data_IF_188749033197
#
_entry.id   IF_188749033197
#
_cell.length_a   1.000
_cell.length_b   1.000
_cell.length_c   1.000
_cell.angle_alpha   90.00
_cell.angle_beta   90.00
_cell.angle_gamma   90.00
#
_symmetry.space_group_name_H-M   'P 1'
#
loop_
_entity.id
_entity.type
_entity.pdbx_description
1 polymer ?
#
# COMPACT_ATOMS: atom_id res chain seq x y z
N UNK A 1 15.79 5.45 -12.34
CA UNK A 1 14.61 4.61 -13.06
C UNK A 1 14.41 4.88 -14.43
N UNK A 2 14.70 4.24 -15.42
CA UNK A 2 14.83 4.34 -16.69
C UNK A 2 13.21 4.54 -16.89
N UNK A 3 11.97 5.87 -17.47
CA UNK A 3 11.07 5.99 -18.26
C UNK A 3 9.99 5.98 -18.11
N UNK A 4 9.71 5.38 -16.38
CA UNK A 4 8.68 5.75 -16.10
C UNK A 4 8.04 6.96 -15.96
N UNK A 5 6.69 6.96 -15.51
CA UNK A 5 6.20 8.57 -15.46
C UNK A 5 6.39 9.26 -14.61
N UNK A 6 6.67 10.53 -15.08
CA UNK A 6 7.28 11.47 -13.88
C UNK A 6 6.17 12.17 -13.05
N UNK A 7 6.32 11.34 -11.76
CA UNK A 7 5.40 12.21 -10.86
C UNK A 7 4.71 11.10 -9.80
N UNK A 8 3.77 11.11 -9.19
CA UNK A 8 3.17 10.23 -8.12
C UNK A 8 1.59 10.39 -8.56
N UNK A 9 1.05 9.15 -8.34
CA UNK A 9 -0.69 9.12 -8.68
C UNK A 9 -1.42 9.49 -8.13
N UNK A 10 -2.50 9.97 -8.23
CA UNK A 10 -3.47 10.29 -7.05
C UNK A 10 -4.25 9.30 -6.19
N UNK A 11 -4.08 8.91 -5.13
CA UNK A 11 -4.85 7.70 -4.70
C UNK A 11 -4.54 7.77 -2.77
N UNK A 12 -5.12 6.51 -2.47
CA UNK A 12 -4.54 5.79 -1.08
C UNK A 12 -3.56 5.34 -0.87
N UNK A 13 -2.58 5.55 -0.37
CA UNK A 13 -1.54 4.99 -0.15
C UNK A 13 -1.30 4.38 1.39
N UNK A 14 -0.53 3.41 2.10
CA UNK A 14 -0.50 3.01 3.25
C UNK A 14 0.97 3.23 3.91
N UNK A 15 0.94 4.04 4.80
CA UNK A 15 1.90 4.98 5.80
C UNK A 15 2.09 4.08 6.87
N UNK A 16 1.25 2.71 7.57
CA UNK A 16 1.72 1.77 8.32
C UNK A 16 0.52 1.19 8.98
N UNK A 17 0.42 0.18 9.38
CA UNK A 17 -0.69 -0.18 9.98
C UNK A 17 -1.24 0.28 11.35
N UNK A 18 -2.40 0.23 11.71
CA UNK A 18 -3.20 0.78 12.68
C UNK A 18 -2.30 0.65 14.29
N UNK A 19 -1.88 -0.51 14.38
CA UNK A 19 -1.40 -0.98 15.58
C UNK A 19 -0.17 -0.53 16.27
N UNK A 20 0.82 -0.10 14.46
CA UNK A 20 1.97 0.30 15.12
C UNK A 20 1.77 2.17 15.89
N UNK A 21 0.73 2.36 15.90
CA UNK A 21 0.39 4.00 16.42
C UNK A 21 -0.23 3.84 17.81
N UNK A 22 0.19 3.56 18.98
CA UNK A 22 -0.56 3.76 20.12
C UNK A 22 -0.83 5.60 20.33
N UNK A 23 -1.87 5.35 21.24
CA UNK A 23 -2.22 6.50 21.75
C UNK A 23 -0.83 7.49 22.60
N UNK A 24 -0.80 9.06 22.28
CA UNK A 24 0.16 9.48 22.49
C UNK A 24 1.59 9.14 21.54
N UNK A 25 1.37 8.70 20.54
CA UNK A 25 2.71 8.13 19.52
C UNK A 25 2.88 9.05 19.03
N UNK A 26 3.72 9.45 18.60
CA UNK A 26 4.55 10.89 17.75
C UNK A 26 5.60 10.09 16.40
N UNK A 27 5.26 9.75 15.24
CA UNK A 27 6.41 9.36 14.61
C UNK A 27 6.77 9.97 13.59
N UNK A 28 8.34 9.90 13.34
CA UNK A 28 8.15 10.59 11.70
C UNK A 28 8.45 9.73 10.70
N UNK A 29 7.74 10.31 9.23
CA UNK A 29 7.60 9.69 8.38
C UNK A 29 8.48 10.08 7.09
N UNK A 30 8.54 9.86 6.05
CA UNK A 30 8.91 10.37 5.00
C UNK A 30 8.54 9.65 3.46
N UNK A 31 7.65 9.88 2.74
CA UNK A 31 6.61 9.74 1.56
C UNK A 31 6.73 10.87 0.95
N UNK A 32 6.64 10.65 -0.37
CA UNK A 32 6.43 11.69 -1.43
C UNK A 32 7.09 12.69 -1.36
N UNK A 33 8.91 12.10 -1.29
CA UNK A 33 9.49 13.06 -0.96
C UNK A 33 9.05 14.63 0.13
N UNK A 34 8.29 14.19 1.18
CA UNK A 34 7.76 14.82 1.93
C UNK A 34 8.39 14.92 3.29
N UNK A 35 9.05 15.69 4.26
CA UNK A 35 8.65 15.04 5.88
C UNK A 35 7.20 15.56 6.30
N UNK A 36 6.79 14.01 6.85
CA UNK A 36 5.72 13.66 7.17
C UNK A 36 5.54 13.73 8.93
N UNK A 37 4.67 13.86 9.47
CA UNK A 37 4.88 13.18 11.19
C UNK A 37 3.10 12.25 11.03
N UNK A 38 3.23 11.22 11.30
CA UNK A 38 1.93 10.53 11.81
C UNK A 38 2.02 10.90 13.48
N UNK A 39 0.73 11.06 14.41
CA UNK A 39 0.62 11.11 15.88
C UNK A 39 -0.53 10.63 15.72
N UNK A 40 -1.12 9.92 16.88
CA UNK A 40 -2.13 9.83 17.52
C UNK A 40 -2.42 10.47 18.86
N UNK A 41 -3.87 10.72 18.66
CA UNK A 41 -3.91 11.90 19.80
C UNK A 41 -4.76 10.88 21.12
N UNK A 42 -4.75 11.68 22.54
CA UNK A 42 -5.09 10.24 23.76
C UNK A 42 -6.45 10.07 23.25
N UNK A 43 -7.40 10.68 22.69
CA UNK A 43 -8.48 10.17 22.20
C UNK A 43 -8.59 8.60 21.63
N UNK A 44 -7.17 8.65 20.44
CA UNK A 44 -6.86 7.03 19.54
C UNK A 44 -7.40 7.75 18.30
N UNK A 45 -7.61 9.17 17.85
CA UNK A 45 -7.41 9.88 16.73
C UNK A 45 -6.27 9.93 15.77
N UNK A 46 -5.98 9.39 14.76
CA UNK A 46 -4.73 8.98 14.10
C UNK A 46 -4.92 10.23 12.78
N UNK A 47 -3.40 10.75 12.80
CA UNK A 47 -3.68 12.22 12.08
C UNK A 47 -1.89 12.84 11.59
N UNK A 48 -1.68 12.37 10.21
CA UNK A 48 -1.29 12.95 9.47
C UNK A 48 -0.53 14.40 9.15
N UNK A 49 0.57 15.06 9.04
CA UNK A 49 1.01 16.28 8.97
C UNK A 49 2.30 16.31 8.32
N UNK A 50 2.46 17.65 7.81
CA UNK A 50 3.76 17.78 7.19
C UNK A 50 4.56 17.84 8.50
N UNK A 51 6.01 17.95 8.88
CA UNK A 51 6.57 17.61 9.85
C UNK A 51 7.09 18.73 10.23
N UNK A 52 7.03 19.94 9.54
CA UNK A 52 8.09 21.03 9.99
C UNK A 52 6.76 22.07 10.41
N UNK A 53 6.95 22.23 11.62
CA UNK A 53 6.60 23.26 12.81
C UNK A 53 6.74 25.03 11.98
N UNK A 54 5.69 25.40 11.72
CA UNK A 54 5.72 26.85 11.17
C UNK A 54 6.64 28.12 11.77
N UNK A 55 7.16 27.61 13.04
CA UNK A 55 7.51 29.18 13.94
C UNK A 55 9.18 28.87 13.51
N UNK A 56 10.19 28.29 13.25
CA UNK A 56 11.28 28.10 13.07
C UNK A 56 12.00 26.44 12.57
N UNK A 57 11.21 25.59 12.09
CA UNK A 57 11.60 24.83 11.09
C UNK A 57 11.68 23.50 11.71
N UNK A 58 11.63 23.29 13.02
CA UNK A 58 11.47 22.31 13.83
C UNK A 58 10.87 21.12 13.38
N UNK A 59 10.98 19.59 13.26
CA UNK A 59 10.82 18.43 13.01
C UNK A 59 9.46 17.94 14.16
N UNK A 60 8.42 17.74 14.07
CA UNK A 60 7.66 17.71 14.71
C UNK A 60 7.53 16.09 15.43
N UNK A 61 8.27 14.92 14.34
CA UNK A 61 8.08 14.08 14.52
C UNK A 61 9.24 13.40 15.50
N UNK A 62 10.65 14.54 15.80
CA UNK A 62 11.73 14.37 16.37
C UNK A 62 11.87 14.87 17.95
N UNK A 63 10.73 14.28 18.75
CA UNK A 63 10.82 14.52 20.29
C UNK A 63 9.55 15.56 20.23
N UNK A 64 8.21 15.68 19.25
CA UNK A 64 6.89 15.92 19.92
C UNK A 64 6.37 15.10 20.39
N UNK A 65 5.25 15.94 21.13
CA UNK A 65 4.52 15.40 22.22
C UNK A 65 3.30 14.98 21.78
N UNK A 66 2.21 14.41 22.21
CA UNK A 66 1.33 14.86 22.07
C UNK A 66 0.23 15.18 23.57
N UNK A 67 -0.36 16.34 23.57
CA UNK A 67 -0.96 16.48 24.68
C UNK A 67 -2.62 16.71 24.44
N UNK A 68 -3.42 15.75 25.01
CA UNK A 68 -4.78 15.46 24.64
C UNK A 68 -4.99 15.12 23.23
N UNK A 69 -5.46 16.47 22.54
CA UNK A 69 -6.11 16.26 21.00
C UNK A 69 -4.37 16.77 19.89
N UNK A 70 -3.85 18.08 20.60
CA UNK A 70 -2.91 18.45 19.64
C UNK A 70 -1.73 17.76 20.05
N UNK A 71 -0.85 18.32 18.94
CA UNK A 71 0.75 17.82 18.91
C UNK A 71 1.88 19.14 19.09
N UNK A 72 2.43 18.94 20.15
CA UNK A 72 3.25 20.16 20.91
C UNK A 72 4.97 20.13 20.35
N UNK A 73 5.53 21.24 19.39
CA UNK A 73 6.75 21.32 19.22
C UNK A 73 7.68 21.07 20.25
N UNK A 74 9.19 19.95 19.57
CA UNK A 74 10.04 20.03 21.02
C UNK A 74 10.94 21.48 20.84
N UNK A 75 10.66 22.03 20.42
CA UNK A 75 11.93 23.47 20.54
C UNK A 75 11.40 24.66 21.06
N UNK A 76 9.81 25.04 20.59
CA UNK A 76 9.35 26.02 21.34
C UNK A 76 8.17 26.01 22.32
N UNK A 77 7.40 24.42 22.17
CA UNK A 77 6.40 24.15 23.04
C UNK A 77 5.16 25.07 22.12
N UNK A 78 5.09 25.30 20.97
CA UNK A 78 4.04 25.53 20.27
C UNK A 78 3.27 24.40 19.76
N UNK A 79 1.96 24.75 19.98
CA UNK A 79 0.72 23.64 19.84
C UNK A 79 -0.11 23.72 18.79
N UNK A 80 -0.35 22.59 18.18
CA UNK A 80 -1.29 22.71 17.17
C UNK A 80 -2.29 21.48 16.99
N UNK A 81 -3.90 22.12 17.04
CA UNK A 81 -4.76 22.10 16.81
C UNK A 81 -4.88 20.67 16.21
N UNK A 82 -5.68 19.99 15.68
CA UNK A 82 -6.13 18.53 14.69
C UNK A 82 -6.35 18.96 13.35
N UNK A 83 -6.58 20.58 13.50
CA UNK A 83 -6.74 21.41 11.84
C UNK A 83 -5.69 22.01 11.56
N UNK A 84 -4.98 21.84 12.51
CA UNK A 84 -3.50 22.17 12.46
C UNK A 84 -3.11 24.07 12.41
N UNK A 85 -4.29 24.19 13.46
CA UNK A 85 -4.12 25.29 13.82
C UNK A 85 -3.17 25.76 15.02
N UNK A 86 -2.52 26.70 15.20
CA UNK A 86 -1.92 27.37 16.23
C UNK A 86 -2.76 27.29 17.22
N UNK A 87 -3.12 26.76 18.66
CA UNK A 87 -3.63 27.15 19.21
C UNK A 87 -2.73 27.63 21.32
N UNK A 88 -1.80 27.64 21.23
CA UNK A 88 -1.20 27.67 22.45
C UNK A 88 0.30 28.37 21.62
N UNK A 89 1.26 29.10 22.54
CA UNK A 89 2.88 29.62 22.39
C UNK A 89 2.95 29.78 23.70
N UNK A 90 3.47 29.04 24.80
CA UNK A 90 3.34 28.61 26.04
C UNK A 90 4.09 30.42 27.20
N UNK A 91 4.72 30.87 26.04
CA UNK A 91 5.47 31.83 26.49
C UNK A 91 5.23 33.37 25.81
N UNK A 92 4.38 33.44 25.24
CA UNK A 92 3.83 34.61 24.51
C UNK A 92 1.94 34.94 25.09
N UNK A 93 1.78 35.81 25.60
CA UNK A 93 0.38 36.55 25.77
C UNK A 93 -0.50 36.24 24.76
N UNK A 94 -1.66 35.82 24.87
CA UNK A 94 -2.57 34.63 23.91
C UNK A 94 -3.16 35.24 22.63
N UNK A 95 -1.86 35.57 21.81
CA UNK A 95 -1.62 35.67 20.10
C UNK A 95 -1.72 34.28 19.90
N UNK A 96 -2.62 33.84 19.23
CA UNK A 96 -2.87 32.96 18.16
C UNK A 96 -2.25 33.13 16.84
N UNK A 97 -0.70 32.78 16.27
CA UNK A 97 -0.71 33.52 15.07
C UNK A 97 -1.62 32.03 13.92
N UNK A 98 -1.80 33.23 12.83
CA UNK A 98 -2.42 33.04 11.69
C UNK A 98 -1.59 31.40 11.04
N UNK A 99 -1.06 30.75 11.90
CA UNK A 99 -0.27 29.99 10.48
C UNK A 99 -1.10 28.46 10.78
N UNK A 100 -0.69 27.47 9.39
CA UNK A 100 -1.27 26.73 9.75
C UNK A 100 -0.25 25.00 9.66
N UNK A 101 -0.38 24.21 10.04
CA UNK A 101 0.33 22.82 9.54
C UNK A 101 -0.49 22.10 8.68
N UNK A 102 -0.38 21.35 7.31
CA UNK A 102 -1.07 21.07 6.82
C UNK A 102 -1.07 19.64 6.91
N UNK A 103 -2.34 18.84 7.24
CA UNK A 103 -2.78 17.61 7.24
C UNK A 103 -2.72 17.08 6.13
N UNK A 104 -3.01 15.59 6.00
CA UNK A 104 -3.46 14.41 4.74
C UNK A 104 -4.75 14.23 5.43
N UNK A 105 -6.01 13.71 4.68
CA UNK A 105 -7.09 12.65 4.68
C UNK A 105 -5.76 11.50 5.41
N UNK A 106 -6.64 10.81 6.58
CA UNK A 106 -6.23 9.68 7.06
C UNK A 106 -7.09 8.74 7.03
N UNK A 107 -7.18 7.23 7.17
CA UNK A 107 -8.30 6.37 7.12
C UNK A 107 -7.93 5.09 7.74
N UNK A 108 -8.59 4.53 9.02
CA UNK A 108 -8.07 3.24 9.62
C UNK A 108 -8.80 2.29 8.29
N UNK A 109 -8.34 1.34 8.24
CA UNK A 109 -9.35 0.36 7.47
C UNK A 109 -8.63 -1.08 7.75
N UNK A 110 -9.46 -1.74 8.19
CA UNK A 110 -9.24 -3.09 8.49
C UNK A 110 -7.62 -3.41 8.88
N UNK A 111 -7.47 -2.58 9.82
CA UNK A 111 -6.14 -2.49 10.74
C UNK A 111 -5.29 -1.63 10.28
N UNK A 112 -5.20 -1.30 8.95
CA UNK A 112 -4.48 -0.41 7.91
C UNK A 112 -4.39 1.22 7.94
N UNK A 113 -3.07 2.27 8.06
CA UNK A 113 -3.53 3.46 8.29
C UNK A 113 -3.14 4.33 6.78
N UNK A 114 -4.18 4.71 6.24
CA UNK A 114 -4.02 4.73 5.25
C UNK A 114 -3.87 6.48 4.75
N UNK A 115 -3.41 7.33 3.94
CA UNK A 115 -3.40 8.33 3.50
C UNK A 115 -3.50 8.82 2.32
N UNK A 116 -4.33 10.08 1.85
CA UNK A 116 -4.54 10.29 0.83
C UNK A 116 -3.56 10.80 0.00
N UNK A 117 -2.85 10.62 -0.94
CA UNK A 117 -2.02 11.56 -1.71
C UNK A 117 -2.70 12.47 -3.14
N UNK A 118 -2.84 13.53 -3.08
CA UNK A 118 -3.25 14.40 -4.39
C UNK A 118 -1.95 14.99 -4.95
N UNK A 119 -2.02 14.47 -6.74
CA UNK A 119 -0.89 15.10 -7.01
C UNK A 119 -1.18 16.55 -7.33
N UNK A 120 -2.12 17.01 -7.33
CA UNK A 120 -1.91 18.35 -7.50
C UNK A 120 -2.64 19.52 -6.08
N UNK A 121 -2.57 18.32 -4.96
CA UNK A 121 -2.92 18.63 -3.70
C UNK A 121 -4.75 18.41 -3.26
N UNK A 122 -4.84 18.02 -4.12
CA UNK A 122 -6.66 17.83 -4.00
C UNK A 122 -7.04 16.20 -3.03
N UNK A 123 -8.01 16.65 -2.19
CA UNK A 123 -8.77 15.84 -1.46
C UNK A 123 -9.03 14.66 -2.38
N UNK A 124 -9.13 13.56 -1.25
CA UNK A 124 -9.94 11.94 -1.74
C UNK A 124 -10.99 12.67 -2.77
N UNK A 125 -10.84 11.86 -3.65
CA UNK A 125 -12.17 11.88 -4.88
C UNK A 125 -13.02 10.47 -4.47
N UNK A 126 -12.00 9.38 -3.88
CA UNK A 126 -12.81 8.10 -3.28
C UNK A 126 -12.14 7.81 -2.11
N UNK A 127 -13.98 6.95 -1.55
CA UNK A 127 -12.73 6.54 -0.14
C UNK A 127 -12.66 4.60 -0.21
N UNK A 128 -11.74 4.70 0.16
CA UNK A 128 -10.87 3.11 0.48
C UNK A 128 -12.06 1.93 1.10
N UNK A 129 -12.46 1.19 -0.02
CA UNK A 129 -13.70 0.21 0.52
C UNK A 129 -12.85 -0.72 1.39
N UNK A 130 -13.63 -1.14 2.34
CA UNK A 130 -13.66 -2.21 3.29
C UNK A 130 -12.99 -3.61 2.55
N UNK A 131 -12.00 -4.01 3.50
CA UNK A 131 -11.34 -4.97 2.48
C UNK A 131 -11.56 -6.75 2.83
N UNK A 132 -12.11 -6.47 4.13
CA UNK A 132 -12.56 -7.66 4.38
C UNK A 132 -14.11 -7.88 4.49
N UNK A 133 -14.94 -8.77 4.05
CA UNK A 133 -16.25 -9.70 4.67
C UNK A 133 -16.72 -9.31 5.63
N UNK A 134 -17.82 -8.69 5.99
CA UNK A 134 -18.26 -8.64 7.07
C UNK A 134 -18.67 -9.88 7.95
N UNK A 135 -18.92 -9.89 9.26
CA UNK A 135 -19.40 -11.23 9.88
C UNK A 135 -18.29 -12.05 9.85
N UNK A 136 -16.80 -11.87 9.38
CA UNK A 136 -16.36 -13.01 9.66
C UNK A 136 -14.98 -12.80 10.42
N UNK A 137 -14.51 -13.44 11.82
CA UNK A 137 -13.58 -12.94 12.48
C UNK A 137 -11.85 -13.65 11.60
N UNK A 138 -11.19 -12.43 11.97
CA UNK A 138 -10.02 -12.38 11.31
C UNK A 138 -9.25 -12.36 12.52
N UNK A 139 -7.72 -12.91 12.53
CA UNK A 139 -6.68 -12.59 13.51
C UNK A 139 -6.06 -11.01 12.96
N UNK A 140 -5.56 -10.41 14.08
CA UNK A 140 -5.20 -9.11 13.52
C UNK A 140 -4.40 -9.20 12.89
N UNK A 141 -3.59 -8.13 11.44
CA UNK A 141 -2.90 -8.62 10.81
C UNK A 141 -1.41 -7.94 11.26
N UNK A 142 -1.24 -7.16 12.37
CA UNK A 142 -0.26 -6.62 12.95
C UNK A 142 -0.10 -6.75 14.07
N UNK A 143 1.30 -7.56 14.83
CA UNK A 143 2.54 -7.38 14.10
C UNK A 143 2.55 -8.84 13.33
N UNK A 144 2.10 -9.85 13.56
CA UNK A 144 2.65 -11.42 12.97
C UNK A 144 2.75 -11.83 11.69
N UNK A 145 1.50 -10.92 11.09
CA UNK A 145 0.93 -10.71 9.69
C UNK A 145 0.62 -9.63 8.72
N UNK A 146 2.12 -8.80 9.32
CA UNK A 146 2.19 -8.01 8.10
C UNK A 146 3.61 -8.07 8.44
N UNK A 147 4.16 -7.71 7.20
CA UNK A 147 5.73 -7.29 6.75
C UNK A 147 5.66 -5.99 5.71
N UNK A 148 6.81 -5.50 6.20
CA UNK A 148 7.33 -3.85 5.47
C UNK A 148 8.88 -4.42 4.95
N UNK A 149 9.30 -4.26 3.91
CA UNK A 149 10.46 -3.98 2.78
C UNK A 149 10.50 -2.38 3.03
N UNK A 150 11.47 -1.98 2.91
CA UNK A 150 12.35 -0.52 2.93
C UNK A 150 12.83 0.14 1.67
N UNK A 151 13.18 1.18 1.30
CA UNK A 151 13.61 1.41 -0.04
C UNK A 151 14.61 0.67 -1.12
N UNK A 152 13.20 0.01 -1.58
CA UNK A 152 13.03 -0.68 -2.78
C UNK A 152 12.59 0.11 -3.98
N UNK A 153 13.99 -0.24 -5.16
CA UNK A 153 14.14 0.65 -5.95
C UNK A 153 12.83 0.03 -7.31
N UNK A 154 11.83 0.36 -7.09
CA UNK A 154 10.51 0.49 -7.84
C UNK A 154 9.36 1.14 -7.50
N UNK A 155 9.09 1.93 -8.61
CA UNK A 155 7.57 2.56 -8.36
C UNK A 155 6.43 1.78 -8.03
N UNK A 156 4.88 1.91 -7.59
CA UNK A 156 3.89 1.27 -7.05
C UNK A 156 3.22 0.59 -8.12
N UNK A 157 3.95 1.31 -9.52
CA UNK A 157 3.56 0.89 -11.00
C UNK A 157 3.29 -0.47 -10.83
N UNK A 158 4.69 -1.10 -10.89
CA UNK A 158 5.68 -2.52 -11.22
C UNK A 158 4.19 -3.07 -10.40
N UNK A 159 4.07 -3.24 -9.00
CA UNK A 159 3.25 -4.25 -8.82
C UNK A 159 1.57 -4.28 -8.90
N UNK A 160 1.33 -2.67 -9.45
CA UNK A 160 -0.05 -2.90 -10.25
C UNK A 160 -0.26 -3.51 -11.60
N UNK A 161 1.13 -3.43 -12.77
CA UNK A 161 1.35 -4.26 -13.53
C UNK A 161 1.22 -5.65 -13.38
N UNK A 162 1.33 -6.65 -12.20
CA UNK A 162 1.50 -7.75 -11.68
C UNK A 162 0.47 -8.21 -11.32
N UNK A 163 -0.91 -7.60 -11.42
CA UNK A 163 -1.94 -7.90 -11.76
C UNK A 163 -2.81 -8.08 -12.77
N UNK A 164 -2.03 -7.90 -14.25
CA UNK A 164 -2.55 -8.45 -15.30
C UNK A 164 -1.12 -9.63 -15.98
N UNK A 165 -0.33 -9.89 -15.11
CA UNK A 165 0.35 -10.68 -15.75
C UNK A 165 0.26 -11.86 -15.28
N UNK A 166 -0.32 -13.27 -15.82
CA UNK A 166 -0.12 -14.49 -15.73
C UNK A 166 1.17 -15.27 -15.70
N UNK A 167 2.22 -14.78 -16.86
CA UNK A 167 3.04 -15.58 -17.20
C UNK A 167 4.55 -15.63 -15.96
N UNK A 168 4.34 -14.15 -15.33
CA UNK A 168 5.26 -14.33 -14.43
C UNK A 168 4.82 -15.56 -13.38
N UNK A 169 4.00 -15.77 -12.90
CA UNK A 169 3.75 -16.91 -11.92
C UNK A 169 4.86 -17.99 -11.75
N UNK A 170 4.75 -18.47 -13.75
CA UNK A 170 5.57 -19.40 -14.11
C UNK A 170 6.80 -19.51 -13.71
N UNK A 171 7.49 -18.53 -14.15
CA UNK A 171 8.62 -18.00 -14.18
C UNK A 171 9.59 -17.47 -13.15
N UNK A 172 8.89 -16.52 -12.11
CA UNK A 172 9.12 -16.27 -10.79
C UNK A 172 8.59 -17.20 -9.86
N UNK A 173 7.28 -17.40 -9.78
CA UNK A 173 7.03 -18.45 -8.46
C UNK A 173 6.98 -19.57 -8.86
N UNK A 174 7.46 -20.10 -10.23
CA UNK A 174 7.60 -21.31 -10.16
C UNK A 174 6.38 -22.09 -10.59
N UNK A 175 5.16 -21.86 -10.88
CA UNK A 175 4.03 -22.41 -11.25
C UNK A 175 4.12 -23.64 -11.88
N UNK A 176 3.60 -24.47 -11.81
CA UNK A 176 3.51 -25.56 -13.13
C UNK A 176 3.24 -25.05 -14.49
N UNK A 177 2.39 -24.41 -14.27
CA UNK A 177 1.89 -23.78 -15.23
C UNK A 177 1.54 -21.71 -15.44
N UNK A 178 1.21 -21.74 -16.56
CA UNK A 178 0.85 -20.32 -16.50
C UNK A 178 -0.47 -20.29 -16.64
N UNK A 179 -0.93 -19.04 -15.53
CA UNK A 179 -2.36 -19.33 -15.14
C UNK A 179 -3.27 -19.07 -16.28
N UNK A 180 -4.44 -19.80 -16.21
CA UNK A 180 -5.73 -18.86 -17.16
C UNK A 180 -6.25 -17.10 -16.69
N UNK A 181 -5.86 -16.64 -17.43
CA UNK A 181 -6.84 -15.17 -17.04
C UNK A 181 -8.16 -15.47 -17.57
N UNK A 182 -8.96 -15.38 -16.28
CA UNK A 182 -10.23 -15.90 -16.38
C UNK A 182 -11.28 -14.51 -16.96
N UNK A 183 -10.72 -13.55 -16.17
CA UNK A 183 -11.63 -12.09 -16.55
C UNK A 183 -10.75 -11.41 -16.16
N UNK A 184 -11.19 -9.89 -16.75
CA UNK A 184 -10.93 -8.40 -16.08
C UNK A 184 -11.96 -7.59 -15.81
N UNK A 185 -11.69 -6.25 -14.85
CA UNK A 185 -13.22 -5.40 -15.38
C UNK A 185 -12.11 -4.55 -14.58
N UNK A 186 -12.23 -3.46 -15.03
CA UNK A 186 -12.25 -1.75 -14.76
C UNK A 186 -13.27 -0.67 -14.07
N UNK A 187 -12.52 -0.05 -13.11
CA UNK A 187 -13.48 1.20 -13.01
C UNK A 187 -12.40 2.41 -12.65
N UNK A 188 -13.05 3.66 -12.11
CA UNK A 188 -12.44 4.55 -12.16
C UNK A 188 -11.51 4.52 -11.61
N UNK A 189 -11.02 4.01 -10.37
CA UNK A 189 -9.71 3.93 -9.18
C UNK A 189 -9.64 2.64 -9.14
N UNK A 190 -9.99 1.86 -10.16
CA UNK A 190 -9.93 0.27 -9.66
C UNK A 190 -9.92 -0.67 -10.70
N UNK A 191 -8.86 -1.60 -10.96
CA UNK A 191 -8.70 -3.06 -11.66
C UNK A 191 -8.51 -3.93 -11.00
N UNK A 192 -9.68 -4.56 -11.64
CA UNK A 192 -9.63 -6.02 -10.97
C UNK A 192 -9.28 -7.39 -12.03
N UNK A 193 -8.68 -8.15 -11.55
CA UNK A 193 -8.43 -9.76 -12.65
C UNK A 193 -8.50 -10.89 -12.06
N UNK A 194 -8.88 -11.96 -12.43
CA UNK A 194 -8.92 -13.43 -11.61
C UNK A 194 -7.93 -14.42 -12.87
N UNK A 195 -7.46 -15.14 -11.67
CA UNK A 195 -6.37 -16.14 -12.71
C UNK A 195 -7.15 -17.47 -11.73
N UNK A 196 -7.19 -18.57 -12.81
CA UNK A 196 -6.93 -20.41 -12.16
C UNK A 196 -6.05 -20.64 -12.24
N UNK A 197 -5.45 -21.10 -10.94
CA UNK A 197 -3.89 -21.76 -10.85
C UNK A 197 -3.99 -22.73 -10.21
N UNK A 198 -3.02 -23.98 -10.47
CA UNK A 198 -2.84 -24.87 -9.65
C UNK A 198 -2.30 -25.18 -8.18
N UNK A 199 -2.21 -24.81 -7.18
CA UNK A 199 -1.56 -24.52 -5.78
C UNK A 199 -1.04 -25.76 -4.95
N UNK A 200 0.44 -26.42 -4.68
CA UNK A 200 0.89 -27.27 -4.04
C UNK A 200 1.20 -28.08 -5.53
N UNK A 201 1.50 -27.77 -6.20
CA UNK A 201 1.57 -29.04 -7.47
C UNK A 201 2.71 -29.84 -7.53
N UNK A 202 3.99 -28.89 -7.42
CA UNK A 202 5.38 -28.95 -7.24
C UNK A 202 6.73 -29.12 -6.82
N UNK A 203 7.53 -30.31 -6.40
CA UNK A 203 7.97 -30.09 -5.40
C UNK A 203 9.39 -28.90 -5.06
N UNK A 204 8.90 -27.85 -5.79
CA UNK A 204 9.60 -26.64 -5.41
C UNK A 204 8.89 -25.43 -5.08
N UNK A 205 7.88 -25.87 -4.60
CA UNK A 205 6.87 -25.24 -3.48
C UNK A 205 6.41 -23.28 -4.10
N UNK A 206 5.48 -23.59 -4.70
CA UNK A 206 4.73 -22.20 -3.95
C UNK A 206 3.78 -22.25 -3.22
N UNK A 207 3.05 -23.57 -2.93
CA UNK A 207 2.45 -23.53 -1.28
C UNK A 207 1.99 -24.98 -1.12
N UNK A 208 2.79 -24.98 0.03
CA UNK A 208 2.96 -26.95 0.72
C UNK A 208 1.06 -26.49 0.89
N UNK A 209 0.54 -27.32 0.30
CA UNK A 209 -1.08 -27.59 0.59
C UNK A 209 -0.47 -29.27 1.21
N UNK A 210 -1.10 -29.28 2.45
CA UNK A 210 -1.08 -30.42 3.03
C UNK A 210 -1.39 -32.20 2.44
N UNK A 211 -2.30 -32.20 1.39
CA UNK A 211 -3.63 -32.88 0.51
C UNK A 211 -2.69 -33.30 -1.03
N UNK A 212 -2.07 -32.00 -1.08
CA UNK A 212 -1.30 -32.27 -2.91
C UNK A 212 -1.80 -31.22 -3.55
N UNK A 213 -1.55 -31.16 -4.73
CA UNK A 213 -2.35 -30.48 -5.74
C UNK A 213 -3.90 -29.94 -5.32
N UNK A 214 -4.03 -28.77 -5.52
CA UNK A 214 -5.58 -27.86 -5.39
C UNK A 214 -5.43 -26.97 -6.49
N UNK A 215 -6.57 -27.22 -7.35
CA UNK A 215 -7.11 -25.83 -8.05
C UNK A 215 -7.79 -25.01 -7.04
N UNK A 216 -7.57 -23.07 -7.61
CA UNK A 216 -8.04 -22.48 -6.87
C UNK A 216 -8.21 -21.53 -7.99
N UNK A 217 -8.59 -20.21 -7.53
CA UNK A 217 -8.53 -18.88 -7.78
C UNK A 217 -7.47 -17.93 -7.29
N UNK A 218 -7.10 -16.72 -7.99
CA UNK A 218 -6.60 -15.77 -7.31
C UNK A 218 -7.41 -14.59 -7.99
N UNK A 219 -7.85 -14.11 -7.12
CA UNK A 219 -8.25 -12.66 -7.59
C UNK A 219 -7.17 -11.57 -7.22
N UNK A 220 -7.15 -10.16 -8.08
CA UNK A 220 -6.44 -8.92 -7.98
C UNK A 220 -7.53 -8.02 -7.90
N UNK A 221 -7.09 -7.51 -6.88
CA UNK A 221 -7.96 -5.53 -7.16
C UNK A 221 -7.20 -4.56 -7.15
N UNK A 222 -6.52 -3.93 -7.96
CA UNK A 222 -5.86 -2.78 -7.72
C UNK A 222 -6.51 -1.73 -6.74
N UNK A 223 -6.74 -0.91 -5.99
CA UNK A 223 -7.42 0.35 -5.70
C UNK A 223 -6.24 1.67 -5.70
N UNK A 224 -6.55 2.50 -7.04
CA UNK A 224 -5.23 3.51 -7.10
C UNK A 224 -4.25 2.60 -7.38
N UNK A 225 -3.11 3.76 -7.64
CA UNK A 225 -1.74 2.39 -7.38
C UNK A 225 -0.76 2.45 -6.29
N UNK A 226 -1.71 2.60 -5.06
CA UNK A 226 -0.81 2.31 -3.86
C UNK A 226 -1.46 1.05 -3.18
N UNK A 227 -2.59 0.68 -3.55
CA UNK A 227 -2.97 -0.92 -3.11
C UNK A 227 -3.43 -2.02 -3.67
N UNK A 228 -2.85 -3.06 -3.88
CA UNK A 228 -3.43 -4.48 -4.67
C UNK A 228 -4.18 -5.39 -3.42
N UNK A 229 -5.32 -5.32 -3.44
CA UNK A 229 -6.12 -6.52 -2.52
C UNK A 229 -5.65 -7.57 -3.50
N UNK A 230 -5.70 -8.83 -2.98
CA UNK A 230 -5.53 -10.47 -3.24
C UNK A 230 -6.62 -11.18 -2.42
N UNK A 231 -7.32 -12.26 -3.30
CA UNK A 231 -7.89 -13.05 -2.85
C UNK A 231 -7.33 -14.42 -2.96
N UNK A 232 -6.92 -15.45 -2.30
CA UNK A 232 -6.17 -16.70 -2.82
C UNK A 232 -7.81 -17.71 -2.41
N UNK A 233 -8.63 -18.27 -2.87
CA UNK A 233 -9.40 -19.45 -2.80
C UNK A 233 -9.00 -20.81 -3.45
N UNK A 234 -8.32 -21.47 -2.76
CA UNK A 234 -7.94 -23.01 -2.96
C UNK A 234 -8.36 -23.84 -1.82
N UNK A 235 -7.62 -24.07 -0.50
CA UNK A 235 -7.94 -24.92 0.70
C UNK A 235 -8.65 -24.44 1.91
N UNK A 236 -8.68 -22.87 1.70
CA UNK A 236 -8.78 -21.83 2.62
C UNK A 236 -8.73 -20.30 2.09
N UNK A 237 -9.74 -19.77 2.50
CA UNK A 237 -9.89 -17.94 1.68
C UNK A 237 -9.12 -17.52 2.82
N UNK A 238 -7.67 -16.81 2.05
CA UNK A 238 -7.09 -16.10 2.25
C UNK A 238 -7.03 -14.68 1.74
N UNK A 239 -7.29 -13.24 2.08
CA UNK A 239 -7.12 -12.41 2.25
C UNK A 239 -5.72 -11.45 2.46
N UNK A 240 -5.03 -11.14 0.80
CA UNK A 240 -3.82 -10.36 1.03
C UNK A 240 -4.11 -9.02 0.66
N UNK A 241 -2.98 -7.67 0.85
CA UNK A 241 -2.46 -6.59 0.68
C UNK A 241 -1.25 -6.28 0.35
N UNK A 242 -1.04 -6.10 -0.87
CA UNK A 242 0.33 -5.26 -1.25
C UNK A 242 0.17 -3.92 -1.44
N UNK A 243 0.78 -3.49 -1.01
CA UNK A 243 0.70 -1.36 -0.52
C UNK A 243 2.28 -1.06 -1.19
N UNK A 244 2.27 -0.73 -1.93
CA UNK A 244 3.57 -0.03 -2.19
C UNK A 244 3.51 1.65 -1.97
N UNK A 245 4.06 2.58 -1.36
CA UNK A 245 4.27 3.77 -0.71
C UNK A 245 5.72 4.31 -1.55
N UNK A 246 5.37 5.32 -2.43
CA UNK A 246 6.59 6.55 -2.41
C UNK A 246 7.28 6.90 -1.77
N UNK A 247 8.79 6.84 -1.43
CA UNK A 247 9.31 7.58 -0.64
C UNK A 247 9.94 8.66 -1.69
N UNK A 248 10.57 8.12 -3.09
CA UNK A 248 10.91 8.86 -3.98
C UNK A 248 10.28 8.69 -5.37
N UNK A 249 10.36 9.11 -6.07
CA UNK A 249 10.18 9.06 -7.54
C UNK A 249 10.99 7.57 -7.33
N UNK A 250 12.28 6.82 -7.22
CA UNK A 250 12.90 5.74 -7.50
C UNK A 250 12.91 4.79 -6.30
N UNK A 251 12.04 5.27 -5.44
CA UNK A 251 12.26 4.07 -4.52
C UNK A 251 10.91 4.17 -3.71
N UNK A 252 10.23 2.96 -3.01
CA UNK A 252 8.98 2.54 -2.73
C UNK A 252 9.30 1.96 -0.98
N UNK A 253 8.56 1.72 0.01
CA UNK A 253 7.99 1.16 0.80
C UNK A 253 7.13 0.53 0.53
N UNK A 254 7.50 -0.93 0.43
CA UNK A 254 6.88 -2.24 0.28
C UNK A 254 6.26 -2.66 1.21
N UNK A 255 4.79 -2.77 1.23
CA UNK A 255 4.18 -3.55 2.25
C UNK A 255 3.32 -4.60 2.22
N UNK A 256 3.24 -6.05 2.51
CA UNK A 256 2.06 -6.75 2.26
C UNK A 256 1.34 -7.35 4.36
N UNK A 257 0.66 -7.37 3.73
CA UNK A 257 -0.75 -8.25 4.48
C UNK A 257 -1.41 -8.82 4.68
N UNK A 258 -1.68 -9.90 5.26
CA UNK A 258 -2.61 -11.34 5.48
C UNK A 258 -3.31 -11.62 6.47
N UNK A 259 -4.83 -11.34 5.97
CA UNK A 259 -6.10 -11.91 6.81
C UNK A 259 -6.28 -13.58 6.43
N UNK A 260 -6.25 -13.89 7.46
CA UNK A 260 -6.70 -15.34 7.95
C UNK A 260 -7.93 -15.60 8.51
N UNK A 261 -8.93 -15.97 8.22
CA UNK A 261 -10.49 -16.35 9.02
C UNK A 261 -9.60 -17.33 10.71
N UNK A 262 -10.53 -17.11 11.53
CA UNK A 262 -10.16 -17.30 13.02
C UNK A 262 -10.64 -19.01 12.62
N UNK A 263 -11.36 -19.19 11.87
CA UNK A 263 -12.12 -20.56 11.26
C UNK A 263 -12.75 -20.62 9.81
N UNK A 264 -11.91 -22.17 9.87
CA UNK A 264 -12.30 -22.72 8.40
C UNK A 264 -13.96 -22.40 8.08
N UNK A 265 -14.31 -22.86 6.67
CA UNK A 265 -15.54 -22.64 5.76
C UNK A 265 -16.25 -24.13 6.52
N UNK A 266 -15.92 -25.01 7.27
CA UNK A 266 -16.38 -26.25 7.79
C UNK A 266 -16.29 -26.05 9.27
N UNK A 267 -16.27 -24.69 9.64
CA UNK A 267 -16.84 -24.14 10.83
C UNK A 267 -15.51 -24.46 11.68
N UNK A 268 -14.53 -25.37 11.97
CA UNK A 268 -13.43 -25.72 12.61
C UNK A 268 -12.43 -24.72 12.69
N UNK A 269 -11.81 -24.51 13.96
CA UNK A 269 -10.78 -23.47 14.18
C UNK A 269 -9.55 -23.58 13.72
N UNK A 270 -9.12 -22.04 12.94
CA UNK A 270 -7.77 -22.41 12.19
C UNK A 270 -7.00 -22.07 13.33
N UNK A 271 -5.93 -22.44 13.59
CA UNK A 271 -5.00 -22.13 14.24
C UNK A 271 -3.33 -20.86 14.14
N UNK A 272 -2.96 -20.36 15.18
CA UNK A 272 -2.51 -18.59 14.60
C UNK A 272 -1.38 -19.28 14.06
N UNK A 273 -0.48 -19.93 14.36
CA UNK A 273 0.37 -20.77 14.03
C UNK A 273 0.73 -21.28 12.44
N UNK A 274 -0.22 -21.40 11.84
CA UNK A 274 -0.88 -21.80 10.55
C UNK A 274 -0.66 -20.89 10.05
N UNK A 275 -1.82 -19.37 10.16
CA UNK A 275 -2.07 -18.32 9.76
C UNK A 275 -0.42 -17.73 9.67
N UNK A 276 0.55 -17.58 10.73
CA UNK A 276 1.72 -16.84 10.48
C UNK A 276 2.54 -17.70 9.45
N UNK A 277 2.74 -18.98 9.25
CA UNK A 277 3.20 -19.67 8.60
C UNK A 277 3.11 -19.57 7.44
N UNK A 278 1.47 -19.02 6.83
CA UNK A 278 1.00 -18.81 5.20
C UNK A 278 1.27 -17.54 5.15
N UNK A 279 1.17 -16.39 6.00
CA UNK A 279 1.86 -15.07 6.03
C UNK A 279 3.25 -15.20 5.28
N UNK A 280 4.20 -15.72 6.85
CA UNK A 280 5.92 -16.20 6.12
C UNK A 280 5.92 -16.88 4.89
N UNK A 281 5.18 -17.53 4.36
CA UNK A 281 5.36 -18.25 2.93
C UNK A 281 5.04 -17.25 2.12
N UNK A 282 3.68 -16.62 1.97
CA UNK A 282 3.16 -15.14 1.03
C UNK A 282 4.72 -14.35 0.92
N UNK A 283 4.87 -13.51 2.20
CA UNK A 283 6.07 -12.93 2.03
C UNK A 283 7.21 -13.15 1.27
N UNK A 284 7.72 -14.15 1.57
CA UNK A 284 8.78 -14.95 0.28
C UNK A 284 8.50 -15.39 -0.90
N UNK A 285 7.23 -15.37 -1.06
CA UNK A 285 6.62 -15.22 -2.54
C UNK A 285 6.84 -13.66 -2.95
N UNK A 286 5.92 -12.72 -2.30
CA UNK A 286 6.26 -11.83 -2.99
C UNK A 286 7.78 -10.77 -3.39
N UNK A 287 8.51 -11.16 -2.31
CA UNK A 287 10.55 -10.81 -2.06
C UNK A 287 10.75 -11.41 -3.61
N UNK A 288 10.22 -12.30 -4.42
CA UNK A 288 10.92 -13.07 -5.78
C UNK A 288 10.74 -11.80 -7.02
N UNK A 289 9.74 -11.30 -6.70
CA UNK A 289 9.30 -10.16 -7.39
C UNK A 289 10.80 -8.88 -7.46
N UNK A 290 10.86 -8.72 -6.27
CA UNK A 290 11.68 -7.85 -6.29
C UNK A 290 13.46 -7.63 -7.09
N UNK A 291 13.60 -8.41 -7.15
CA UNK A 291 15.15 -8.68 -8.35
C UNK A 291 14.63 -8.50 -9.35
N UNK A 292 13.62 -8.47 -10.18
CA UNK A 292 13.26 -8.02 -11.28
C UNK A 292 12.64 -6.84 -11.52
N UNK A 293 11.85 -6.43 -10.42
CA UNK A 293 11.45 -4.95 -10.39
C UNK A 293 12.29 -3.98 -10.31
N UNK A 294 13.35 -4.44 -9.62
CA UNK A 294 14.57 -3.40 -9.30
C UNK A 294 15.34 -2.92 -10.56
N UNK A 295 15.52 -4.25 -11.52
CA UNK A 295 15.99 -4.44 -12.61
C UNK A 295 15.30 -4.18 -13.51
N UNK A 296 14.21 -3.40 -13.77
CA UNK A 296 13.20 -3.57 -15.00
C UNK A 296 13.40 -2.26 -15.68
N UNK A 297 13.47 -1.70 -16.96
CA UNK A 297 13.74 -0.72 -17.36
C UNK A 297 12.00 -0.54 -17.79
N UNK A 298 11.38 0.54 -17.69
CA UNK A 298 10.09 0.87 -18.39
C UNK A 298 10.20 0.87 -19.95
N UNK A 299 9.03 0.24 -20.83
CA UNK A 299 9.31 0.55 -22.02
C UNK A 299 7.40 1.14 -22.15
N UNK A 300 7.53 1.91 -22.50
CA UNK A 300 5.85 2.56 -22.77
C UNK A 300 5.10 2.09 -23.67
N UNK A 301 5.61 0.96 -25.05
CA UNK A 301 5.01 0.72 -25.59
C UNK A 301 5.71 -0.67 -25.59
N UNK A 302 5.47 -1.71 -24.97
CA UNK A 302 5.85 -2.93 -25.36
C UNK A 302 5.08 -3.51 -26.27
N UNK A 303 6.17 -4.86 -26.92
CA UNK A 303 5.51 -5.84 -27.60
C UNK A 303 5.12 -6.71 -26.52
N UNK A 304 3.37 -7.01 -27.34
CA UNK A 304 2.76 -7.96 -26.36
C UNK A 304 2.48 -8.95 -26.83
N UNK A 305 2.46 -10.39 -26.13
CA UNK A 305 2.02 -11.61 -26.86
C UNK A 305 0.90 -11.53 -26.85
N UNK A 306 0.19 -12.16 -27.67
CA UNK A 306 -1.11 -12.02 -28.26
C UNK A 306 -1.88 -12.52 -26.84
N UNK A 307 -1.60 -13.55 -25.93
CA UNK A 307 -2.57 -13.92 -25.14
C UNK A 307 -2.85 -13.05 -24.34
N UNK A 308 -1.65 -12.10 -23.73
CA UNK A 308 -1.98 -11.48 -22.63
C UNK A 308 -1.96 -9.51 -23.36
N UNK A 309 -2.00 -9.57 -24.66
CA UNK A 309 -2.02 -8.12 -25.04
C UNK A 309 -3.28 -7.72 -24.65
N UNK A 310 -4.01 -7.98 -24.73
CA UNK A 310 -5.60 -6.70 -24.52
C UNK A 310 -5.48 -6.71 -22.81
N UNK A 311 -5.69 -7.60 -21.99
CA UNK A 311 -5.51 -7.35 -20.45
C UNK A 311 -4.47 -6.19 -20.27
N UNK A 312 -3.11 -6.55 -20.34
CA UNK A 312 -2.06 -5.94 -20.31
C UNK A 312 -2.49 -3.89 -20.84
N UNK A 313 -2.93 -3.96 -21.68
CA UNK A 313 -3.26 -2.67 -22.30
C UNK A 313 -4.41 -1.83 -21.74
N UNK A 314 -5.51 -2.91 -21.28
CA UNK A 314 -6.59 -2.38 -20.66
C UNK A 314 -5.85 -1.10 -19.47
N UNK A 315 -5.01 -2.55 -18.58
CA UNK A 315 -4.38 -2.26 -17.22
C UNK A 315 -3.60 -0.73 -17.47
N UNK A 316 -2.57 -1.32 -18.40
CA UNK A 316 -1.56 0.27 -18.88
C UNK A 316 -2.18 1.46 -18.99
N UNK A 317 -3.88 1.48 -20.03
CA UNK A 317 -4.76 2.91 -20.17
C UNK A 317 -4.76 3.45 -18.93
N UNK A 318 -5.37 2.21 -17.89
CA UNK A 318 -5.95 2.41 -16.60
C UNK A 318 -4.42 2.93 -16.04
N UNK A 319 -3.65 2.36 -15.66
CA UNK A 319 -2.53 3.45 -15.09
C UNK A 319 -2.47 4.70 -15.36
N UNK A 320 -2.18 5.06 -16.34
CA UNK A 320 -1.92 6.00 -17.21
C UNK A 320 -3.42 7.08 -16.46
N UNK A 321 -4.04 6.77 -16.78
CA UNK A 321 -5.70 7.21 -16.35
C UNK A 321 -5.26 8.58 -14.44
N UNK A 322 -4.30 7.35 -14.20
CA UNK A 322 -4.17 7.51 -12.42
C UNK A 322 -3.26 8.91 -12.18
N UNK A 323 -2.33 9.05 -13.15
CA UNK A 323 -1.49 9.65 -13.17
C UNK A 323 -1.86 11.18 -13.90
N UNK A 324 -1.80 12.23 -13.21
CA UNK A 324 -1.69 13.79 -13.76
C UNK A 324 -1.08 13.94 -15.23
N UNK A 325 -1.84 14.71 -16.08
CA UNK A 325 -0.93 14.63 -17.25
C UNK A 325 0.33 15.52 -17.83
N UNK A 326 0.59 16.03 -17.07
CA UNK A 326 2.37 16.17 -16.47
C UNK A 326 3.01 14.97 -16.64
N UNK A 327 3.00 14.09 -16.07
CA UNK A 327 3.93 13.17 -15.56
C UNK A 327 3.73 12.35 -17.23
N UNK A 328 3.53 12.40 -17.98
CA UNK A 328 3.79 12.01 -19.62
C UNK A 328 4.57 12.59 -20.31
N UNK A 329 4.62 14.13 -20.50
CA UNK A 329 4.86 14.93 -21.22
C UNK A 329 6.57 14.81 -21.36
N UNK A 330 7.68 14.67 -20.15
CA UNK A 330 9.00 14.01 -20.23
C UNK A 330 9.27 13.33 -20.78
N UNK A 331 8.52 12.09 -20.77
CA UNK A 331 8.52 10.58 -21.63
C UNK A 331 8.50 10.86 -23.02
N UNK A 332 8.17 11.89 -23.42
CA UNK A 332 7.66 11.81 -24.80
C UNK A 332 9.31 12.59 -25.49
N UNK A 333 10.24 13.27 -24.71
CA UNK A 333 11.67 14.27 -25.15
C UNK A 333 12.82 13.09 -25.28
N UNK A 334 12.36 12.29 -24.05
CA UNK A 334 14.06 11.23 -24.06
C UNK A 334 13.76 10.32 -25.23
N UNK A 335 13.76 10.01 -26.83
CA UNK A 335 13.64 9.92 -27.82
C UNK A 335 15.03 8.06 -27.80
N UNK A 336 14.05 7.67 -28.72
CA UNK A 336 15.03 6.29 -29.01
C UNK A 336 16.56 6.24 -28.90
#
# INVERSE_FOLDING_TARGET
MFGFPHGYASGWYQFGWAGEFQPGAVVPLYYFERRLVAYRTQSGRLLLSDATCPHLGAHLGHGGTVDGENIVCPFHGWTWDTDGRNVDIPYSAPDRMKLRIRHYDVREVDGLALMWFGADGEGPTWEPPQLLPEGTDFYPVYPDRAHLWKDLKFPPQLPAENAGDAAHFRYVHLAAEVPDLDDWQEGEYWFETSFRATFGGHAKKTWATPEGPVEGRLWTKCLGLGLAKGLIEAFDTIHTLQATTPVTREVSDHRASLWVPCTRGDGSPLGQEICDRWAKQQFTQHARDFPVWENLTYIAKPPFAASEAVGFRALRKWIESLYPDSAFEAVSTAGV
#
